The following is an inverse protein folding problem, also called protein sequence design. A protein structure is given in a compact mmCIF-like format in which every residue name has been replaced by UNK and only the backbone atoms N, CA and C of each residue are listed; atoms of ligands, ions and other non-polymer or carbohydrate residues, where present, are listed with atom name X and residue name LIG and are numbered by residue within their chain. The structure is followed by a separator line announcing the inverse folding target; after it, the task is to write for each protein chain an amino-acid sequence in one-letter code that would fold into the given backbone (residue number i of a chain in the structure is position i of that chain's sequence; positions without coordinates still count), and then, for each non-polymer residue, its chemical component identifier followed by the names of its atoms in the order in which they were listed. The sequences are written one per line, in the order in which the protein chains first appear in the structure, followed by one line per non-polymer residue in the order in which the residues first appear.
data_IF_759258232933
#
_entry.id   IF_759258232933
#
_cell.length_a   1.000
_cell.length_b   1.000
_cell.length_c   1.000
_cell.angle_alpha   90.00
_cell.angle_beta   90.00
_cell.angle_gamma   90.00
#
_symmetry.space_group_name_H-M   'P 1'
#
loop_
_entity.id
_entity.type
_entity.pdbx_description
1 polymer ?
#
# COMPACT_ATOMS: atom_id res chain seq x y z
N UNK A 1 -19.48 46.06 -2.84
CA UNK A 1 -18.79 45.46 -3.64
C UNK A 1 -16.90 44.63 -3.46
N UNK A 2 -16.15 45.34 -2.35
CA UNK A 2 -15.23 44.61 -2.60
C UNK A 2 -14.95 43.60 -1.23
N UNK A 3 -16.07 43.72 -0.27
CA UNK A 3 -16.37 43.05 0.99
C UNK A 3 -17.01 41.73 0.37
N UNK A 4 -17.49 41.50 -0.92
CA UNK A 4 -18.14 40.31 -1.49
C UNK A 4 -16.81 39.62 -2.54
N UNK A 5 -16.14 40.68 -2.69
CA UNK A 5 -15.12 39.83 -3.50
C UNK A 5 -13.93 38.96 -2.68
N UNK A 6 -13.74 39.77 -1.53
CA UNK A 6 -12.76 39.16 0.09
C UNK A 6 -13.71 37.57 0.36
N UNK A 7 -15.00 37.80 0.46
CA UNK A 7 -15.16 36.53 0.73
C UNK A 7 -15.47 35.39 -0.56
N UNK A 8 -15.61 35.93 -1.54
CA UNK A 8 -15.38 34.81 -2.55
C UNK A 8 -14.48 34.10 -2.64
N UNK A 9 -12.86 34.97 -2.75
CA UNK A 9 -11.86 34.73 -2.59
C UNK A 9 -11.40 34.02 -1.26
N UNK A 10 -11.62 34.18 0.04
CA UNK A 10 -11.85 32.95 1.02
C UNK A 10 -12.47 31.80 0.50
N UNK A 11 -13.49 32.16 0.28
CA UNK A 11 -14.26 30.69 -0.35
C UNK A 11 -13.49 29.70 -1.28
N UNK A 12 -12.62 30.00 -1.98
CA UNK A 12 -11.99 29.52 -2.54
C UNK A 12 -10.70 29.06 -2.35
N UNK A 13 -11.08 29.39 -1.03
CA UNK A 13 -9.23 28.82 -0.53
C UNK A 13 -9.82 27.47 0.81
N UNK A 14 -11.05 27.31 0.23
CA UNK A 14 -11.36 26.02 1.38
C UNK A 14 -10.85 24.83 0.47
N UNK A 15 -10.14 24.49 -0.26
CA UNK A 15 -9.48 23.34 -0.41
C UNK A 15 -9.46 22.50 0.42
N UNK A 16 -9.87 21.66 0.71
CA UNK A 16 -10.25 20.85 1.63
C UNK A 16 -9.02 19.54 0.86
N UNK A 17 -8.27 19.43 2.04
CA UNK A 17 -7.30 18.93 1.58
C UNK A 17 -7.77 17.58 2.38
N UNK A 18 -8.15 16.31 1.38
CA UNK A 18 -8.27 15.23 1.80
C UNK A 18 -7.45 14.51 2.29
N UNK A 19 -6.56 14.91 3.30
CA UNK A 19 -5.73 14.22 3.66
C UNK A 19 -5.60 12.91 3.75
N UNK A 20 -5.20 12.14 3.04
CA UNK A 20 -4.66 10.75 2.58
C UNK A 20 -3.88 10.60 4.51
N UNK A 21 -4.81 9.25 5.00
CA UNK A 21 -4.19 8.93 6.22
C UNK A 21 -2.84 8.35 6.83
N UNK A 22 -1.80 8.38 7.04
CA UNK A 22 -0.44 7.33 7.16
C UNK A 22 -0.20 6.60 8.32
N UNK A 23 0.22 5.59 7.96
CA UNK A 23 0.48 4.19 8.90
C UNK A 23 2.06 3.91 8.71
N UNK A 24 2.42 3.88 9.79
CA UNK A 24 3.99 3.74 10.58
C UNK A 24 4.32 2.38 10.91
N UNK A 25 5.14 1.95 11.24
CA UNK A 25 5.18 1.00 12.24
C UNK A 25 6.04 -0.14 10.98
N UNK A 26 6.34 -1.41 12.06
CA UNK A 26 7.20 -2.70 11.82
C UNK A 26 5.70 -3.28 11.03
N UNK A 27 6.42 -3.47 9.80
CA UNK A 27 5.15 -4.76 9.17
C UNK A 27 5.55 -6.13 9.53
N UNK A 28 4.02 -6.62 9.30
CA UNK A 28 4.23 -8.70 9.52
C UNK A 28 3.55 -8.38 8.10
N UNK A 29 3.91 -9.00 7.07
CA UNK A 29 3.87 -9.57 5.90
C UNK A 29 3.21 -10.58 5.86
N UNK A 30 1.75 -10.72 5.31
CA UNK A 30 0.79 -11.51 5.16
C UNK A 30 1.21 -12.30 3.83
N UNK A 31 1.38 -11.46 2.78
CA UNK A 31 1.94 -12.20 1.42
C UNK A 31 2.64 -11.20 0.20
N UNK A 32 2.44 -10.93 -0.98
CA UNK A 32 3.24 -10.37 -1.66
C UNK A 32 2.25 -9.16 -1.82
N UNK A 33 1.08 -8.98 -1.93
CA UNK A 33 0.67 -7.48 -1.76
C UNK A 33 -0.37 -6.95 -0.33
N UNK A 34 -0.07 -8.04 0.67
CA UNK A 34 -0.82 -7.52 1.85
C UNK A 34 0.33 -7.34 2.78
N UNK A 35 -0.09 -6.66 3.59
CA UNK A 35 0.57 -6.37 4.97
C UNK A 35 0.04 -5.95 6.48
N UNK A 36 0.87 -6.25 7.33
CA UNK A 36 0.03 -5.50 8.86
C UNK A 36 0.76 -4.70 9.17
N UNK A 37 0.44 -3.20 9.84
CA UNK A 37 1.15 -2.61 10.62
C UNK A 37 0.26 -2.30 11.75
N UNK A 38 0.61 -2.43 13.05
CA UNK A 38 -0.61 -2.70 14.30
C UNK A 38 -1.40 -3.31 14.28
N UNK A 39 -2.67 -3.60 14.28
CA UNK A 39 -3.93 -3.82 14.07
C UNK A 39 -4.70 -3.08 12.49
N UNK A 40 -3.86 -2.99 11.77
CA UNK A 40 -4.48 -2.46 10.25
C UNK A 40 -3.49 -3.37 9.62
N UNK A 41 -4.52 -4.30 8.60
CA UNK A 41 -4.59 -4.79 7.14
C UNK A 41 -4.55 -4.18 6.36
N UNK A 42 -3.34 -3.87 5.14
CA UNK A 42 -2.98 -2.83 4.01
C UNK A 42 -2.62 -3.96 3.34
N UNK A 43 -3.82 -3.59 2.11
CA UNK A 43 -3.63 -4.08 0.43
C UNK A 43 -2.88 -3.27 -0.01
N UNK A 44 -1.67 -3.49 -1.12
CA UNK A 44 -0.94 -2.49 -1.82
C UNK A 44 -1.45 -2.26 -2.52
N UNK A 45 -1.73 -1.30 -2.75
CA UNK A 45 -2.56 -0.89 -4.25
C UNK A 45 -1.98 -1.06 -5.84
N UNK A 46 -2.82 -0.68 -6.29
CA UNK A 46 -2.49 -1.79 -7.71
C UNK A 46 -1.69 -2.71 -8.07
N UNK A 47 -1.43 -3.89 -7.42
CA UNK A 47 -0.94 -4.67 -7.98
C UNK A 47 -1.73 -5.64 -7.28
N UNK A 48 -1.39 -7.03 -7.82
CA UNK A 48 -2.13 -8.47 -7.52
C UNK A 48 -1.26 -9.57 -7.42
N UNK A 49 -0.19 -9.99 -6.16
CA UNK A 49 0.69 -11.01 -5.66
C UNK A 49 0.08 -12.11 -6.12
N UNK A 50 0.43 -13.67 -6.25
CA UNK A 50 0.32 -14.82 -5.51
C UNK A 50 -0.21 -14.73 -3.96
N UNK A 51 -0.88 -15.55 -3.77
CA UNK A 51 -1.08 -15.83 -2.37
C UNK A 51 -0.32 -16.58 -1.82
N UNK A 52 0.12 -16.90 -0.60
CA UNK A 52 0.89 -16.83 -0.26
C UNK A 52 1.21 -18.41 -0.05
N UNK A 53 0.61 -19.04 -0.42
CA UNK A 53 0.49 -21.02 -0.45
C UNK A 53 0.28 -21.21 -1.61
N UNK A 54 -0.23 -20.14 -2.77
CA UNK A 54 -0.17 -20.52 -4.21
C UNK A 54 1.19 -20.74 -4.73
N UNK A 55 0.52 -22.09 -5.81
CA UNK A 55 1.64 -22.70 -6.82
C UNK A 55 1.63 -21.99 -8.06
N UNK A 56 2.48 -21.86 -8.95
CA UNK A 56 2.32 -21.30 -10.16
C UNK A 56 3.29 -22.35 -10.86
N UNK A 57 2.37 -22.93 -12.46
CA UNK A 57 3.35 -23.74 -13.56
C UNK A 57 3.94 -22.94 -14.21
N UNK A 58 5.29 -23.43 -14.75
CA UNK A 58 5.84 -23.14 -15.93
C UNK A 58 5.54 -24.31 -16.95
N UNK A 59 6.02 -24.02 -18.30
CA UNK A 59 5.95 -25.63 -19.31
C UNK A 59 6.77 -26.42 -18.38
N UNK A 60 7.65 -26.32 -17.44
CA UNK A 60 9.01 -27.46 -17.42
C UNK A 60 8.36 -27.73 -15.87
N UNK A 61 8.07 -27.22 -14.85
CA UNK A 61 7.90 -26.98 -13.58
C UNK A 61 6.61 -26.52 -12.70
N UNK A 62 6.17 -26.83 -11.60
CA UNK A 62 5.61 -25.82 -10.77
C UNK A 62 6.34 -25.85 -9.49
N UNK A 63 5.79 -24.25 -9.01
CA UNK A 63 7.10 -23.48 -8.21
C UNK A 63 6.13 -22.76 -7.15
N UNK A 64 6.32 -22.10 -6.05
CA UNK A 64 6.07 -22.29 -4.68
C UNK A 64 5.98 -20.45 -5.08
N UNK A 65 5.23 -19.91 -5.92
CA UNK A 65 5.33 -18.17 -7.04
C UNK A 65 4.46 -17.61 -5.52
N UNK A 66 4.05 -18.11 -4.53
CA UNK A 66 3.08 -17.07 -3.54
C UNK A 66 4.17 -16.78 -2.05
N UNK A 67 4.64 -17.94 -1.91
CA UNK A 67 6.01 -17.97 -1.11
C UNK A 67 6.73 -17.06 -1.66
N UNK A 68 7.75 -17.62 -2.85
CA UNK A 68 8.73 -16.24 -3.42
C UNK A 68 8.40 -14.74 -3.41
N UNK A 69 6.80 -14.34 -3.93
CA UNK A 69 6.48 -13.21 -3.94
C UNK A 69 6.50 -12.45 -2.07
N UNK A 70 6.06 -13.19 -1.32
CA UNK A 70 5.93 -12.63 0.05
C UNK A 70 7.32 -12.84 0.77
N UNK A 71 8.14 -14.03 0.45
CA UNK A 71 9.64 -13.67 0.93
C UNK A 71 10.21 -12.56 -0.25
N UNK A 72 10.22 -11.85 -0.94
CA UNK A 72 10.72 -10.92 -1.72
C UNK A 72 10.42 -9.66 -1.20
N UNK A 73 9.38 -9.53 -0.46
CA UNK A 73 8.86 -8.30 0.22
C UNK A 73 9.33 -8.11 1.22
N UNK A 74 9.36 -9.17 2.22
CA UNK A 74 10.21 -9.59 3.39
C UNK A 74 11.72 -9.39 3.26
N UNK A 75 12.21 -9.94 2.18
CA UNK A 75 13.47 -9.16 2.32
C UNK A 75 13.53 -8.01 1.61
N UNK A 76 12.92 -7.31 0.81
CA UNK A 76 12.80 -5.46 0.44
C UNK A 76 12.54 -4.89 1.76
N UNK A 77 11.94 -4.93 2.72
CA UNK A 77 11.56 -4.28 4.44
C UNK A 77 12.57 -4.22 5.37
N UNK A 78 13.26 -5.97 4.94
CA UNK A 78 13.95 -6.56 6.09
C UNK A 78 13.66 -5.58 7.70
N UNK A 79 13.97 -5.25 8.50
CA UNK A 79 14.01 -4.67 9.66
C UNK A 79 13.45 -3.24 9.46
N UNK A 80 13.20 -2.39 8.51
CA UNK A 80 13.05 -1.56 8.81
C UNK A 80 11.29 -0.98 8.73
N UNK A 81 11.03 -0.14 9.21
CA UNK A 81 9.89 1.13 9.56
C UNK A 81 9.14 1.29 8.13
N UNK A 82 8.31 0.96 7.98
CA UNK A 82 7.39 1.19 6.51
C UNK A 82 6.35 2.33 6.98
N UNK A 83 6.03 3.38 5.78
CA UNK A 83 5.43 4.26 6.25
C UNK A 83 4.29 4.06 5.04
N UNK A 84 2.58 3.56 4.83
CA UNK A 84 2.17 3.58 4.22
C UNK A 84 0.89 4.44 4.21
N UNK A 85 0.39 5.52 2.79
CA UNK A 85 -0.33 6.13 2.73
C UNK A 85 -1.43 5.49 2.25
N UNK A 86 -2.81 5.58 3.12
CA UNK A 86 -4.03 4.64 2.82
C UNK A 86 -5.23 5.93 2.62
N UNK A 87 -5.66 4.85 1.76
CA UNK A 87 -7.76 5.62 1.54
C UNK A 87 -8.40 5.48 3.15
N UNK A 88 -9.27 6.03 2.68
CA UNK A 88 -10.51 6.15 3.50
C UNK A 88 -11.26 5.43 3.75
N UNK A 89 -11.66 4.26 2.81
CA UNK A 89 -12.47 3.21 2.87
C UNK A 89 -11.88 2.38 2.44
N UNK A 90 -12.25 1.32 3.54
CA UNK A 90 -11.48 -0.07 3.34
C UNK A 90 -12.67 -1.00 2.23
N UNK A 91 -11.82 -2.09 1.99
CA UNK A 91 -12.21 -2.69 0.91
C UNK A 91 -13.22 -3.88 1.43
N UNK A 92 -13.88 -4.53 0.65
CA UNK A 92 -15.22 -5.99 1.39
C UNK A 92 -14.34 -6.72 2.19
N UNK A 93 -13.28 -7.14 2.39
CA UNK A 93 -12.43 -7.82 3.16
C UNK A 93 -11.75 -6.77 4.50
N UNK A 94 -12.06 -6.06 4.84
CA UNK A 94 -12.08 -5.21 6.09
C UNK A 94 -10.37 -4.67 5.69
N UNK A 95 -9.90 -4.57 4.74
CA UNK A 95 -8.77 -4.00 4.39
C UNK A 95 -8.33 -2.28 4.32
N UNK A 96 -7.80 -1.72 4.28
CA UNK A 96 -7.22 -0.72 3.96
C UNK A 96 -6.22 -0.77 2.55
N UNK A 97 -6.58 0.62 1.79
CA UNK A 97 -5.56 0.14 0.39
C UNK A 97 -4.61 1.28 0.39
N UNK A 98 -3.58 1.07 0.13
CA UNK A 98 -2.58 2.03 0.22
C UNK A 98 -1.41 1.54 -0.08
N UNK A 99 -0.46 2.80 -0.32
CA UNK A 99 1.01 2.72 -1.18
C UNK A 99 1.61 3.10 0.06
N UNK A 100 2.54 1.91 0.18
CA UNK A 100 3.78 2.01 1.26
C UNK A 100 5.52 1.99 0.72
N UNK A 101 5.86 2.72 1.78
CA UNK A 101 7.18 3.17 1.75
C UNK A 101 7.86 2.09 2.56
N UNK A 102 9.35 2.19 2.20
CA UNK A 102 10.47 1.71 2.44
C UNK A 102 11.54 3.25 2.68
N UNK A 103 12.03 4.10 3.27
CA UNK A 103 12.82 5.11 3.01
C UNK A 103 11.32 5.96 2.16
N UNK A 104 12.60 6.12 1.50
CA UNK A 104 11.43 6.69 -0.21
C UNK A 104 11.11 6.01 -1.32
N UNK A 105 11.58 4.36 -1.11
CA UNK A 105 11.34 3.84 -1.90
C UNK A 105 9.87 3.41 -2.01
N UNK A 106 8.97 3.42 -3.32
CA UNK A 106 8.00 2.69 -3.32
C UNK A 106 7.60 1.39 -3.33
N UNK A 107 6.89 0.42 -2.05
CA UNK A 107 6.86 -0.83 -2.17
C UNK A 107 5.90 -1.72 -3.49
N UNK A 108 4.90 -0.93 -3.68
CA UNK A 108 3.98 -1.01 -4.52
C UNK A 108 4.82 -0.93 -5.83
N UNK A 109 5.77 -0.24 -6.79
CA UNK A 109 6.10 -0.18 -7.51
C UNK A 109 7.23 -0.97 -7.78
N UNK A 110 8.03 -1.32 -6.44
CA UNK A 110 9.48 -2.27 -6.81
C UNK A 110 8.41 -3.51 -7.07
N UNK A 111 7.32 -4.02 -6.58
CA UNK A 111 6.99 -5.25 -6.28
C UNK A 111 6.35 -5.74 -7.52
N UNK A 112 6.22 -4.93 -8.51
CA UNK A 112 5.49 -4.35 -10.46
C UNK A 112 6.76 -4.76 -10.27
N UNK A 113 7.72 -4.09 -10.91
CA UNK A 113 9.45 -4.21 -11.39
C UNK A 113 10.03 -5.52 -11.21
N UNK A 114 10.02 -5.83 -10.31
CA UNK A 114 10.39 -7.41 -9.54
C UNK A 114 9.65 -8.70 -9.96
N UNK A 115 8.57 -8.46 -10.86
CA UNK A 115 7.60 -9.21 -10.65
C UNK A 115 6.79 -10.18 -10.13
#
# INVERSE_FOLDING_TARGET
MKILVIILVILLNLNTNVIAREILGFPIITDGDTIKILNNRIRLHGIDAPEKNQKCKTLYKEYNCGTTATNALIQKIKTNIIKCVVQKNKDRYNRLIGVCFVGQEDLNKWMVRNG
#
